data_IF_428105496080
#
_entry.id   IF_428105496080
#
_cell.length_a   1.000
_cell.length_b   1.000
_cell.length_c   1.000
_cell.angle_alpha   90.00
_cell.angle_beta   90.00
_cell.angle_gamma   90.00
#
_symmetry.space_group_name_H-M   'P 1'
#
loop_
_entity.id
_entity.type
_entity.pdbx_description
1 polymer ?
#
# COMPACT_ATOMS: atom_id res chain seq x y z
N UNK A 1 31.95 -2.23 -5.37
CA UNK A 1 31.21 -3.19 -5.51
C UNK A 1 30.62 -4.16 -4.67
N UNK A 2 29.46 -4.65 -4.86
CA UNK A 2 28.62 -5.51 -4.32
C UNK A 2 29.09 -7.36 -4.95
N UNK A 3 29.70 -7.69 -4.31
CA UNK A 3 29.90 -9.32 -4.99
C UNK A 3 28.67 -9.81 -5.52
N UNK A 4 28.76 -11.20 -6.20
CA UNK A 4 27.42 -12.05 -6.32
C UNK A 4 27.13 -12.63 -4.77
N UNK A 5 28.12 -13.10 -4.07
CA UNK A 5 28.01 -14.01 -2.81
C UNK A 5 27.30 -12.54 -1.53
N UNK A 6 28.01 -11.55 -1.64
CA UNK A 6 27.10 -10.42 -0.90
C UNK A 6 25.91 -10.12 -1.59
N UNK A 7 25.51 -10.20 -2.51
CA UNK A 7 23.66 -9.78 -3.43
C UNK A 7 23.29 -10.95 -2.69
N UNK A 8 23.70 -12.66 -2.68
CA UNK A 8 22.85 -13.44 -2.12
C UNK A 8 22.58 -13.79 -0.37
N UNK A 9 23.63 -12.90 -0.08
CA UNK A 9 23.43 -12.87 1.61
C UNK A 9 22.04 -12.08 2.07
N UNK A 10 22.57 -10.71 1.14
CA UNK A 10 21.29 -9.86 1.27
C UNK A 10 20.10 -10.40 0.70
N UNK A 11 19.89 -10.79 -0.38
CA UNK A 11 18.63 -11.39 -0.51
C UNK A 11 18.03 -12.44 0.05
N UNK A 12 18.93 -13.76 1.18
CA UNK A 12 18.33 -14.56 1.77
C UNK A 12 18.19 -13.38 3.29
N UNK A 13 18.47 -12.53 3.70
CA UNK A 13 18.54 -11.97 4.93
C UNK A 13 16.70 -10.75 4.69
N UNK A 14 16.35 -11.08 3.25
CA UNK A 14 15.40 -10.17 3.28
C UNK A 14 13.86 -10.67 3.60
N UNK A 15 13.16 -9.93 4.07
CA UNK A 15 11.86 -10.44 4.09
C UNK A 15 11.37 -11.63 3.05
N UNK A 16 9.82 -12.04 2.95
CA UNK A 16 9.28 -12.62 1.51
C UNK A 16 8.68 -11.40 0.85
N UNK A 17 8.26 -10.21 1.41
CA UNK A 17 7.34 -9.12 1.01
C UNK A 17 8.63 -8.64 0.43
N UNK A 18 9.87 -8.44 0.86
CA UNK A 18 10.66 -7.95 0.15
C UNK A 18 11.38 -8.26 -1.19
N UNK A 19 11.51 -9.55 -1.31
CA UNK A 19 11.71 -10.66 -2.08
C UNK A 19 10.69 -10.72 -3.19
N UNK A 20 9.59 -10.52 -2.66
CA UNK A 20 8.44 -10.21 -4.29
C UNK A 20 8.72 -9.46 -4.32
N UNK A 21 8.60 -8.16 -3.50
CA UNK A 21 8.28 -6.36 -4.48
C UNK A 21 9.90 -6.87 -4.95
N UNK A 22 10.76 -6.79 -5.42
CA UNK A 22 12.25 -6.58 -5.47
C UNK A 22 11.99 -6.62 -6.99
N UNK A 23 11.51 -7.18 -7.66
CA UNK A 23 11.52 -7.21 -9.35
C UNK A 23 10.64 -6.26 -10.28
N UNK A 24 10.00 -5.35 -9.14
CA UNK A 24 8.95 -4.64 -9.60
C UNK A 24 9.52 -2.96 -8.63
N UNK A 25 10.83 -2.83 -8.17
CA UNK A 25 10.48 -2.33 -7.41
C UNK A 25 10.67 -0.45 -7.67
N UNK A 26 11.15 -0.67 -9.13
CA UNK A 26 10.51 0.89 -9.80
C UNK A 26 9.43 1.02 -10.03
N UNK A 27 8.45 0.04 -10.15
CA UNK A 27 6.93 0.37 -10.44
C UNK A 27 6.70 0.66 -9.02
N UNK A 28 6.61 0.35 -7.90
CA UNK A 28 6.63 0.38 -6.56
C UNK A 28 6.93 1.37 -6.36
N UNK A 29 8.20 2.31 -6.89
CA UNK A 29 8.17 3.92 -6.51
C UNK A 29 7.53 4.61 -7.34
N UNK A 30 7.01 4.66 -8.31
CA UNK A 30 6.28 5.04 -9.20
C UNK A 30 4.64 4.77 -8.52
N UNK A 31 4.37 3.67 -8.24
CA UNK A 31 3.14 3.72 -7.29
C UNK A 31 2.92 4.59 -5.94
N UNK A 32 3.94 4.35 -5.10
CA UNK A 32 4.05 5.20 -3.87
C UNK A 32 3.93 7.05 -4.18
N UNK A 33 4.69 7.24 -5.36
CA UNK A 33 4.52 8.48 -5.85
C UNK A 33 2.84 9.06 -6.23
N UNK A 34 2.27 8.35 -6.86
CA UNK A 34 0.85 8.38 -7.17
C UNK A 34 0.12 8.11 -6.39
N UNK A 35 0.26 7.66 -5.42
CA UNK A 35 -0.58 7.32 -4.39
C UNK A 35 -0.23 8.54 -3.32
N UNK A 36 0.59 8.99 -2.75
CA UNK A 36 1.13 10.27 -2.18
C UNK A 36 0.19 11.42 -2.72
N UNK A 37 0.53 11.73 -4.35
CA UNK A 37 -0.05 12.83 -4.77
C UNK A 37 -2.01 12.40 -4.97
N UNK A 38 -2.08 11.48 -4.96
CA UNK A 38 -3.62 11.19 -5.04
C UNK A 38 -4.09 11.39 -3.44
N UNK A 39 -3.50 11.47 -2.75
CA UNK A 39 -3.65 11.70 -1.31
C UNK A 39 -3.44 13.26 -1.02
N UNK A 40 -2.94 14.14 -1.74
CA UNK A 40 -2.91 15.48 -1.39
C UNK A 40 -3.86 16.65 -1.20
N UNK A 41 -4.32 16.97 -0.61
CA UNK A 41 -5.48 17.99 -0.06
C UNK A 41 -5.28 19.37 0.81
N UNK A 42 -5.92 20.19 0.41
CA UNK A 42 -5.48 21.40 1.17
C UNK A 42 -6.20 22.27 2.61
N UNK A 43 -7.51 20.83 2.50
CA UNK A 43 -8.59 21.07 3.62
C UNK A 43 -7.46 19.84 4.75
N UNK A 44 -7.58 20.69 6.46
CA UNK A 44 -6.48 20.30 7.45
C UNK A 44 -7.35 18.92 7.84
N UNK A 45 -8.59 18.90 7.79
CA UNK A 45 -8.81 17.67 8.58
C UNK A 45 -8.51 16.17 7.56
N UNK A 46 -8.84 16.61 6.16
CA UNK A 46 -8.65 15.14 5.40
C UNK A 46 -7.11 15.26 5.18
N UNK A 47 -6.35 16.09 5.48
CA UNK A 47 -5.32 16.29 5.41
C UNK A 47 -4.40 14.93 6.36
N UNK A 48 -4.96 15.43 7.68
CA UNK A 48 -4.56 14.25 8.97
C UNK A 48 -5.22 13.05 8.99
N UNK A 49 -6.17 12.74 8.54
CA UNK A 49 -6.65 11.41 7.90
C UNK A 49 -5.50 11.14 6.22
N UNK A 50 -5.41 11.54 5.38
CA UNK A 50 -4.46 11.15 4.35
C UNK A 50 -2.94 10.52 5.48
N UNK A 51 -2.17 11.62 5.91
CA UNK A 51 -1.53 11.47 6.60
C UNK A 51 -1.44 9.93 6.96
N UNK A 52 -2.15 9.82 8.13
CA UNK A 52 -2.90 8.42 8.60
C UNK A 52 -2.20 7.18 8.03
N UNK A 53 -3.21 7.50 6.67
CA UNK A 53 -3.47 6.29 5.45
C UNK A 53 -1.71 5.67 4.93
N UNK A 54 -1.17 7.15 4.72
CA UNK A 54 0.09 7.06 4.47
C UNK A 54 0.98 6.33 5.42
N UNK A 55 0.95 6.85 6.58
CA UNK A 55 1.76 6.02 7.64
C UNK A 55 1.15 4.60 7.78
N UNK A 56 0.25 4.33 7.55
CA UNK A 56 -0.55 3.38 8.12
C UNK A 56 -0.53 1.87 6.55
N UNK A 57 -0.14 2.71 5.73
CA UNK A 57 -0.20 2.06 4.28
C UNK A 57 0.21 0.10 4.29
N UNK A 58 1.31 0.04 5.30
CA UNK A 58 1.89 -1.06 5.55
C UNK A 58 2.58 -1.68 4.11
N UNK A 59 2.29 -2.80 3.77
CA UNK A 59 3.12 -3.73 2.92
C UNK A 59 2.70 -4.03 1.45
N UNK A 60 1.56 -3.20 1.65
CA UNK A 60 0.93 -2.61 0.25
C UNK A 60 0.66 -4.11 -0.75
N UNK A 61 0.10 -5.28 -0.16
CA UNK A 61 0.31 -6.34 -1.41
C UNK A 61 -0.90 -5.90 -2.32
N UNK A 62 -1.89 -5.41 -2.31
CA UNK A 62 -2.87 -4.68 -3.52
C UNK A 62 -2.38 -4.54 -4.70
N UNK A 63 -1.55 -3.23 -4.56
CA UNK A 63 -0.81 -2.93 -5.59
C UNK A 63 0.55 -3.97 -6.16
N UNK A 64 0.84 -4.37 -5.32
CA UNK A 64 2.09 -5.44 -5.42
C UNK A 64 1.66 -6.63 -6.84
N UNK A 65 0.92 -7.04 -6.20
CA UNK A 65 -0.12 -8.11 -7.24
C UNK A 65 -0.76 -7.41 -7.99
N UNK A 66 -1.30 -6.29 -8.25
CA UNK A 66 -2.22 -5.81 -9.32
C UNK A 66 -0.57 -5.53 -10.06
N UNK A 67 0.73 -5.27 -10.08
CA UNK A 67 1.57 -4.51 -10.95
C UNK A 67 2.52 -5.79 -11.35
N UNK A 68 2.71 -7.07 -10.17
CA UNK A 68 3.39 -8.37 -11.04
C UNK A 68 2.22 -9.05 -12.24
N UNK A 69 1.00 -8.72 -11.72
CA UNK A 69 0.28 -9.33 -12.49
C UNK A 69 0.12 -9.05 -13.92
N UNK A 70 0.26 -7.78 -14.27
CA UNK A 70 0.55 -6.68 -15.01
C UNK A 70 1.78 -7.52 -15.91
N UNK A 71 3.32 -7.58 -15.10
CA UNK A 71 4.00 -7.99 -15.73
C UNK A 71 4.18 -9.27 -16.50
N UNK A 72 2.85 -10.06 -15.34
CA UNK A 72 3.22 -11.28 -16.34
C UNK A 72 2.66 -11.75 -17.19
N UNK A 73 1.50 -10.76 -18.02
CA UNK A 73 0.15 -10.96 -18.83
C UNK A 73 1.14 -9.43 -19.78
N UNK A 74 2.38 -8.85 -19.94
CA UNK A 74 2.40 -7.97 -20.90
C UNK A 74 3.21 -6.68 -19.72
N UNK A 75 2.86 -5.68 -19.94
CA UNK A 75 3.67 -4.39 -19.49
C UNK A 75 2.89 -3.10 -18.71
N UNK A 76 3.42 -2.84 -17.77
CA UNK A 76 2.80 -1.83 -16.81
C UNK A 76 2.69 -1.01 -17.47
N UNK A 77 1.18 -0.34 -17.68
CA UNK A 77 0.99 0.82 -18.24
C UNK A 77 -0.07 1.98 -17.08
N UNK A 78 -0.22 3.10 -17.72
CA UNK A 78 -0.91 4.05 -16.40
C UNK A 78 -2.29 3.12 -15.84
N UNK A 79 -2.98 2.47 -16.96
CA UNK A 79 -3.69 2.22 -16.47
C UNK A 79 -3.83 0.78 -15.25
N UNK A 80 -2.77 0.54 -15.38
CA UNK A 80 -2.01 -0.45 -14.12
C UNK A 80 -2.19 -0.06 -13.27
N UNK A 81 -1.41 1.29 -13.21
CA UNK A 81 -1.34 2.04 -11.90
C UNK A 81 -2.67 2.97 -11.44
N UNK A 82 -3.44 2.50 -12.17
CA UNK A 82 -4.63 3.63 -11.98
C UNK A 82 -5.48 2.54 -11.14
N UNK A 83 -5.19 0.93 -11.56
CA UNK A 83 -6.25 -0.11 -11.25
C UNK A 83 -5.44 0.04 -9.73
N UNK A 84 -4.51 -0.25 -9.25
CA UNK A 84 -3.76 -0.19 -8.23
C UNK A 84 -3.86 0.91 -7.42
N UNK A 85 -4.12 1.84 -7.67
CA UNK A 85 -4.55 3.11 -7.06
C UNK A 85 -6.15 2.64 -6.43
N UNK A 86 -6.62 2.75 -7.11
CA UNK A 86 -8.07 2.08 -7.20
C UNK A 86 -8.41 1.56 -5.68
N UNK A 87 -7.81 0.03 -6.38
CA UNK A 87 -8.25 -0.98 -5.32
C UNK A 87 -7.10 -0.13 -3.66
N UNK A 88 -6.19 -0.02 -3.75
CA UNK A 88 -5.45 0.27 -2.24
C UNK A 88 -6.30 1.34 -2.04
N UNK A 89 -6.81 2.29 -2.62
CA UNK A 89 -7.81 3.54 -1.97
C UNK A 89 -8.77 2.96 -1.67
N UNK A 90 -9.52 2.12 -2.38
CA UNK A 90 -10.78 1.57 -1.53
C UNK A 90 -10.15 0.44 -0.69
N UNK A 91 -9.67 -0.16 -0.30
CA UNK A 91 -9.00 -1.15 0.90
C UNK A 91 -8.65 0.09 1.89
N UNK A 92 -8.31 1.14 2.26
CA UNK A 92 -7.85 1.93 2.90
C UNK A 92 -9.41 2.79 3.55
N UNK A 93 -10.16 2.97 2.59
CA UNK A 93 -11.31 3.65 3.02
C UNK A 93 -12.22 2.99 3.57
N UNK A 94 -12.57 0.83 3.74
CA UNK A 94 -13.05 0.03 3.83
C UNK A 94 -12.36 0.15 5.33
N UNK A 95 -11.44 -0.41 5.63
CA UNK A 95 -10.67 -0.34 6.53
C UNK A 95 -10.97 0.77 7.84
N UNK A 96 -10.59 2.18 7.21
CA UNK A 96 -11.31 3.43 8.02
C UNK A 96 -12.83 2.73 8.84
N UNK A 97 -13.84 2.84 7.39
CA UNK A 97 -14.88 2.86 7.49
C UNK A 97 -15.18 1.78 8.88
N UNK A 98 -14.40 0.08 8.97
CA UNK A 98 -14.97 -0.46 10.06
C UNK A 98 -13.96 -0.36 11.06
N UNK A 99 -12.92 -0.03 11.28
CA UNK A 99 -13.05 0.54 12.32
C UNK A 99 -13.90 1.48 13.39
N UNK A 100 -14.20 2.68 12.38
CA UNK A 100 -15.07 3.69 13.00
C UNK A 100 -16.17 2.84 13.42
N UNK A 101 -16.10 2.10 12.53
CA UNK A 101 -17.94 1.26 12.92
C UNK A 101 -17.55 0.35 14.81
N UNK A 102 -16.78 -0.48 14.43
CA UNK A 102 -15.78 -1.16 15.29
C UNK A 102 -15.81 -0.63 16.52
N UNK A 103 -15.11 1.10 16.54
CA UNK A 103 -14.96 1.55 17.44
C UNK A 103 -16.70 2.06 18.19
N UNK A 104 -17.39 2.11 17.21
CA UNK A 104 -18.90 2.86 18.06
C UNK A 104 -19.45 1.65 18.44
N UNK A 105 -19.50 0.22 17.91
CA UNK A 105 -19.70 -0.62 18.29
C UNK A 105 -19.27 -1.16 19.76
N UNK A 106 -17.93 -1.56 19.51
CA UNK A 106 -17.56 -1.62 20.97
C UNK A 106 -17.73 -0.45 22.22
N UNK A 107 -18.00 0.70 21.83
CA UNK A 107 -18.44 2.41 22.73
C UNK A 107 -19.89 1.75 23.36
N UNK A 108 -20.46 1.40 22.67
CA UNK A 108 -22.13 1.41 22.93
C UNK A 108 -22.07 0.07 23.74
N UNK A 109 -21.47 -0.82 23.43
CA UNK A 109 -21.46 -2.68 24.18
C UNK A 109 -20.74 -1.66 25.92
N UNK A 110 -19.71 -1.44 25.67
CA UNK A 110 -18.89 -0.97 27.34
C UNK A 110 -20.33 0.24 27.62
N UNK A 111 -21.09 1.04 27.20
CA UNK A 111 -21.86 1.62 27.76
C UNK A 111 -22.88 0.79 28.02
N UNK A 112 -23.45 -0.07 27.60
CA UNK A 112 -24.66 -0.99 27.83
C UNK A 112 -24.23 -1.73 29.18
N UNK A 113 -22.70 -1.85 29.43
CA UNK A 113 -22.38 -2.68 30.73
C UNK A 113 -22.01 -1.65 31.60
#
# INVERSE_FOLDING_TARGET
MITFATKNILYNSMSLIDKIRQPISAEMRIFKSIFAEALKTENPLLSNVNEYILQGSGKQLRPILTILSAKLCGEVTEATYNGALSLELLHNASLIHDDVVDFTMERRGRSSI
#
